data_IF_064717417117
#
_entry.id   IF_064717417117
#
_cell.length_a   1.000
_cell.length_b   1.000
_cell.length_c   1.000
_cell.angle_alpha   90.00
_cell.angle_beta   90.00
_cell.angle_gamma   90.00
#
_symmetry.space_group_name_H-M   'P 1'
#
loop_
_entity.id
_entity.type
_entity.pdbx_description
1 polymer ?
#
# COMPACT_ATOMS: atom_id res chain seq x y z
N UNK A 1 2.56 35.05 -46.01
CA UNK A 1 1.49 33.84 -45.99
C UNK A 1 2.26 33.06 -45.26
N UNK A 2 3.80 32.13 -45.59
CA UNK A 2 4.37 31.49 -44.73
C UNK A 2 4.46 31.77 -43.85
N UNK A 3 4.67 32.57 -42.69
CA UNK A 3 5.17 32.62 -41.50
C UNK A 3 3.48 32.91 -40.61
N UNK A 4 2.46 32.75 -41.01
CA UNK A 4 1.36 33.26 -40.54
C UNK A 4 0.81 30.79 -40.38
N UNK A 5 1.53 30.11 -40.94
CA UNK A 5 1.36 28.77 -41.13
C UNK A 5 2.47 28.60 -40.01
N UNK A 6 3.26 28.74 -39.68
CA UNK A 6 4.39 28.55 -38.99
C UNK A 6 3.85 28.65 -37.14
N UNK A 7 3.19 30.04 -37.16
CA UNK A 7 2.72 30.42 -35.39
C UNK A 7 1.45 29.34 -35.06
N UNK A 8 0.83 28.54 -36.27
CA UNK A 8 -0.51 27.78 -35.75
C UNK A 8 0.35 26.44 -35.69
N UNK A 9 1.00 26.10 -36.10
CA UNK A 9 1.88 24.86 -35.27
C UNK A 9 2.63 25.04 -33.99
N UNK A 10 3.12 25.97 -33.80
CA UNK A 10 3.91 25.98 -32.10
C UNK A 10 2.68 26.13 -31.34
N UNK A 11 1.43 26.97 -31.56
CA UNK A 11 0.41 26.88 -30.50
C UNK A 11 -0.19 25.44 -30.17
N UNK A 12 -0.64 24.74 -30.91
CA UNK A 12 -0.85 23.48 -30.99
C UNK A 12 0.48 22.28 -29.90
N UNK A 13 1.61 22.71 -29.99
CA UNK A 13 2.33 21.98 -29.04
C UNK A 13 2.17 22.61 -27.55
N UNK A 14 1.43 23.30 -27.20
CA UNK A 14 1.45 24.28 -25.82
C UNK A 14 0.71 23.21 -24.85
N UNK A 15 -0.39 22.61 -25.63
CA UNK A 15 -2.00 22.51 -25.58
C UNK A 15 -2.04 21.21 -24.59
N UNK A 16 -0.99 20.13 -24.36
CA UNK A 16 -1.26 19.06 -24.11
C UNK A 16 0.04 17.96 -22.69
N UNK A 17 -0.39 19.00 -21.96
CA UNK A 17 0.26 18.29 -20.36
C UNK A 17 -1.28 17.72 -20.20
N UNK A 18 -0.90 16.69 -20.00
CA UNK A 18 -1.93 15.25 -19.43
C UNK A 18 -1.99 16.47 -18.13
N UNK A 19 -3.30 16.44 -18.04
CA UNK A 19 -3.46 16.91 -16.34
C UNK A 19 -3.80 15.40 -15.83
N UNK A 20 -2.26 15.39 -15.27
CA UNK A 20 -2.39 14.42 -14.47
C UNK A 20 -3.18 14.53 -13.33
N UNK A 21 -4.49 14.16 -12.97
CA UNK A 21 -5.53 14.13 -12.12
C UNK A 21 -4.83 14.14 -11.29
N UNK A 22 -5.28 15.28 -10.39
CA UNK A 22 -4.38 15.49 -9.07
C UNK A 22 -4.93 14.64 -7.56
N UNK A 23 -6.26 14.16 -8.04
CA UNK A 23 -7.29 13.00 -7.35
C UNK A 23 -6.13 11.88 -7.00
N UNK A 24 -5.34 11.70 -8.55
CA UNK A 24 -4.95 9.86 -8.71
C UNK A 24 -3.38 10.16 -8.28
N UNK A 25 -2.66 9.15 -7.25
CA UNK A 25 -1.26 9.00 -7.06
C UNK A 25 -1.20 7.73 -7.20
N UNK A 26 -0.72 7.04 -8.16
CA UNK A 26 -0.15 5.92 -8.77
C UNK A 26 0.90 5.55 -7.63
N UNK A 27 0.27 4.44 -6.95
CA UNK A 27 1.79 3.86 -6.49
C UNK A 27 2.64 2.76 -6.70
N UNK A 28 1.94 1.79 -7.47
CA UNK A 28 2.43 0.58 -8.13
C UNK A 28 1.50 0.50 -9.52
N UNK A 29 2.22 0.49 -10.90
CA UNK A 29 1.70 -0.47 -12.30
C UNK A 29 2.63 -1.23 -12.45
N UNK A 30 3.07 -2.53 -12.51
CA UNK A 30 3.14 -3.80 -13.02
C UNK A 30 2.63 -4.45 -13.61
N UNK A 31 3.67 -5.43 -15.06
CA UNK A 31 2.53 -6.32 -15.62
C UNK A 31 2.95 -7.35 -14.16
N UNK A 32 1.68 -8.22 -14.31
CA UNK A 32 1.64 -9.59 -13.88
C UNK A 32 2.30 -10.80 -14.66
N UNK A 33 2.91 -11.80 -14.60
CA UNK A 33 3.07 -13.04 -15.73
C UNK A 33 1.15 -13.11 -15.11
N UNK A 34 1.33 -14.53 -16.68
CA UNK A 34 0.12 -15.54 -16.82
C UNK A 34 -0.17 -15.95 -15.43
N UNK A 35 -1.00 -15.76 -15.68
CA UNK A 35 -1.26 -16.23 -13.62
C UNK A 35 -1.88 -17.57 -14.08
N UNK A 36 -1.84 -18.50 -13.15
CA UNK A 36 -2.79 -19.91 -13.39
C UNK A 36 -3.93 -19.64 -13.49
N UNK A 37 -4.64 -20.76 -13.74
CA UNK A 37 -6.00 -20.45 -13.74
C UNK A 37 -6.85 -21.01 -12.27
N UNK A 38 -8.12 -20.40 -11.99
CA UNK A 38 -8.60 -20.82 -10.79
C UNK A 38 -7.95 -20.18 -10.02
N UNK A 39 -8.02 -18.37 -10.26
CA UNK A 39 -6.75 -17.85 -8.53
C UNK A 39 -8.71 -17.14 -7.71
N UNK A 40 -7.59 -16.14 -6.94
CA UNK A 40 -9.28 -15.57 -5.98
C UNK A 40 -7.80 -14.29 -5.44
N UNK A 41 -8.71 -13.48 -4.85
CA UNK A 41 -8.02 -12.31 -4.30
C UNK A 41 -8.47 -12.37 -2.92
N UNK A 42 -7.27 -12.87 -1.95
CA UNK A 42 -7.29 -12.86 -0.60
C UNK A 42 -6.80 -10.79 0.57
N UNK A 43 -7.78 -9.93 0.81
CA UNK A 43 -7.04 -8.93 1.10
C UNK A 43 -7.60 -8.98 2.93
N UNK A 44 -5.98 -8.86 3.48
CA UNK A 44 -6.25 -9.21 4.62
C UNK A 44 -5.34 -7.67 5.48
N UNK A 45 -5.83 -7.30 6.72
CA UNK A 45 -5.16 -6.69 7.93
C UNK A 45 -4.12 -7.17 8.57
N UNK A 46 -2.65 -6.91 8.47
CA UNK A 46 -1.81 -7.42 9.40
C UNK A 46 -2.12 -6.56 10.45
N UNK A 47 -1.87 -6.72 11.94
CA UNK A 47 -1.71 -5.91 13.04
C UNK A 47 -0.80 -6.55 13.65
N UNK A 48 0.63 -5.77 14.14
CA UNK A 48 2.03 -6.41 14.99
C UNK A 48 1.68 -5.55 16.01
N UNK A 49 1.91 -6.42 16.96
CA UNK A 49 2.01 -5.78 18.33
C UNK A 49 3.86 -5.53 18.43
N UNK A 50 4.15 -3.99 19.43
CA UNK A 50 5.24 -3.79 19.27
C UNK A 50 6.53 -5.12 19.54
N UNK A 51 7.46 -5.06 18.46
CA UNK A 51 8.56 -5.94 18.27
C UNK A 51 8.16 -7.45 18.20
N UNK A 52 6.44 -7.05 17.20
CA UNK A 52 6.22 -8.84 17.01
C UNK A 52 6.93 -9.35 15.48
N UNK A 53 7.06 -10.57 15.35
CA UNK A 53 7.30 -10.94 13.94
C UNK A 53 6.68 -11.94 13.70
N UNK A 54 7.09 -12.47 12.26
CA UNK A 54 6.73 -13.48 11.83
C UNK A 54 7.97 -14.54 11.77
N UNK A 55 7.60 -16.22 12.00
CA UNK A 55 8.95 -16.71 11.43
C UNK A 55 8.78 -16.97 9.90
N UNK A 56 9.94 -17.12 9.26
CA UNK A 56 9.64 -17.45 8.13
C UNK A 56 8.66 -18.39 7.10
N UNK A 57 8.17 -17.52 5.95
CA UNK A 57 7.28 -18.41 5.25
C UNK A 57 7.24 -18.42 3.70
N UNK A 58 6.49 -18.93 3.03
CA UNK A 58 6.36 -18.79 1.44
C UNK A 58 4.89 -19.01 1.33
N UNK A 59 4.17 -18.09 0.36
CA UNK A 59 2.64 -17.69 0.24
C UNK A 59 2.25 -18.50 -1.45
N UNK A 60 3.49 -18.84 -2.02
CA UNK A 60 3.10 -19.18 -3.28
C UNK A 60 2.49 -18.38 -4.33
N UNK A 61 2.45 -17.84 -4.04
CA UNK A 61 1.57 -15.94 -4.60
C UNK A 61 1.68 -14.91 -4.80
N UNK A 62 1.49 -14.01 -5.88
CA UNK A 62 1.64 -12.33 -5.83
C UNK A 62 1.16 -12.34 -4.59
N UNK A 63 2.27 -11.32 -3.82
CA UNK A 63 1.50 -10.55 -2.45
C UNK A 63 2.07 -9.11 -2.56
N UNK A 64 1.19 -8.18 -1.94
CA UNK A 64 0.96 -6.63 -2.22
C UNK A 64 1.24 -6.25 -0.90
N UNK A 65 1.79 -5.63 -0.19
CA UNK A 65 1.24 -5.36 1.24
C UNK A 65 1.53 -3.38 1.01
N UNK A 66 0.62 -3.05 1.93
CA UNK A 66 0.61 -1.75 1.94
C UNK A 66 0.55 -1.19 3.22
N UNK A 67 1.42 -0.53 3.86
CA UNK A 67 1.43 -0.20 5.51
C UNK A 67 0.58 1.30 5.53
N UNK A 68 0.02 1.10 6.34
CA UNK A 68 -1.34 2.16 7.14
C UNK A 68 -0.77 2.98 8.52
N UNK A 69 -0.30 2.05 9.16
CA UNK A 69 0.30 2.61 10.60
C UNK A 69 1.61 1.93 11.31
N UNK A 70 2.65 2.73 11.61
CA UNK A 70 3.43 2.22 12.36
C UNK A 70 4.34 2.23 11.18
N UNK A 71 5.48 1.15 11.48
CA UNK A 71 6.90 0.93 10.85
C UNK A 71 6.64 -0.65 10.58
N UNK A 72 7.49 -0.97 9.42
CA UNK A 72 7.77 -2.63 9.67
C UNK A 72 8.40 -2.84 8.81
N UNK A 73 9.46 -3.94 9.16
CA UNK A 73 10.66 -4.47 8.64
C UNK A 73 10.28 -5.27 7.49
N UNK A 74 10.28 -5.66 6.70
CA UNK A 74 10.37 -6.56 5.57
C UNK A 74 11.35 -7.19 4.50
N UNK A 75 11.29 -8.36 4.70
CA UNK A 75 12.70 -8.80 3.22
C UNK A 75 12.31 -10.45 3.14
N UNK A 76 12.56 -10.38 1.63
CA UNK A 76 12.87 -11.70 0.97
C UNK A 76 14.26 -12.40 1.34
N UNK A 77 14.28 -13.23 1.45
CA UNK A 77 15.32 -14.16 1.12
C UNK A 77 16.36 -13.70 0.49
N UNK A 78 17.49 -13.01 0.23
CA UNK A 78 18.59 -12.98 -0.45
C UNK A 78 18.17 -11.36 -1.03
N UNK A 79 17.46 -10.82 -0.65
CA UNK A 79 16.79 -9.26 -0.95
C UNK A 79 17.26 -8.42 0.74
N UNK A 80 17.35 -6.92 0.18
CA UNK A 80 17.73 -6.07 1.25
C UNK A 80 16.56 -6.30 2.30
N UNK A 81 16.78 -6.25 3.61
CA UNK A 81 16.23 -5.65 4.86
C UNK A 81 15.67 -4.49 4.48
N UNK A 82 14.26 -4.02 4.90
CA UNK A 82 13.90 -2.53 4.32
C UNK A 82 12.80 -2.58 5.61
N UNK A 83 12.62 -1.24 6.15
CA UNK A 83 12.05 -0.52 7.18
C UNK A 83 11.15 0.22 5.83
N UNK A 84 9.70 -0.12 6.36
CA UNK A 84 8.66 0.49 5.53
C UNK A 84 7.84 1.14 6.14
N UNK A 85 7.35 2.57 5.55
CA UNK A 85 6.74 3.64 6.60
C UNK A 85 4.77 3.62 5.73
N UNK A 86 4.33 4.52 6.32
CA UNK A 86 2.80 4.55 6.21
C UNK A 86 2.67 5.44 4.93
N UNK A 87 1.91 4.29 3.65
CA UNK A 87 1.92 4.53 2.76
C UNK A 87 2.93 3.62 1.43
N UNK A 88 3.88 3.20 2.10
CA UNK A 88 5.31 2.61 1.57
C UNK A 88 4.05 0.79 0.95
N UNK A 89 4.78 0.31 0.02
CA UNK A 89 4.47 -0.97 -0.66
C UNK A 89 5.89 -1.71 -0.94
N UNK A 90 5.12 -3.28 -0.44
CA UNK A 90 6.38 -4.18 -0.84
C UNK A 90 5.55 -5.20 -1.49
N UNK A 91 6.49 -5.51 -2.56
CA UNK A 91 6.15 -6.86 -3.43
C UNK A 91 6.79 -8.11 -2.73
N UNK A 92 5.93 -8.85 -3.44
CA UNK A 92 6.80 -10.49 -2.83
C UNK A 92 6.14 -11.70 -4.13
N UNK A 93 6.96 -12.11 -4.93
CA UNK A 93 6.50 -12.93 -5.79
C UNK A 93 6.53 -14.40 -5.46
N UNK A 94 5.53 -15.01 -5.98
CA UNK A 94 5.10 -16.43 -5.67
C UNK A 94 6.23 -17.44 -5.32
N UNK A 95 7.97 -17.62 -5.56
CA UNK A 95 9.02 -18.11 -5.38
C UNK A 95 9.46 -17.97 -4.19
N UNK A 96 9.41 -16.22 -3.61
CA UNK A 96 9.73 -15.32 -2.66
C UNK A 96 9.99 -16.08 -1.61
N UNK A 97 10.76 -16.11 -0.59
CA UNK A 97 10.86 -16.46 0.82
C UNK A 97 10.70 -15.53 1.62
N UNK A 98 9.66 -14.87 2.08
CA UNK A 98 9.20 -14.18 3.47
C UNK A 98 10.03 -14.61 3.98
N UNK A 99 11.43 -13.53 4.90
CA UNK A 99 12.58 -13.88 5.80
C UNK A 99 12.33 -13.28 6.90
N UNK A 100 11.97 -11.78 6.93
CA UNK A 100 11.54 -10.68 7.77
C UNK A 100 10.35 -10.24 7.64
N UNK A 101 9.56 -10.30 8.49
CA UNK A 101 8.17 -9.44 8.85
C UNK A 101 7.92 -9.16 10.21
N UNK A 102 8.44 -7.98 10.72
CA UNK A 102 8.78 -7.37 11.55
C UNK A 102 8.04 -5.84 12.33
N UNK A 103 7.43 -5.96 13.39
CA UNK A 103 7.58 -4.44 13.65
C UNK A 103 8.83 -3.91 14.04
N UNK A 104 8.91 -2.94 13.44
CA UNK A 104 10.34 -2.44 13.72
C UNK A 104 10.12 -1.24 14.54
N UNK A 105 9.23 -1.00 15.94
CA UNK A 105 9.22 -0.28 17.04
C UNK A 105 9.09 -1.46 17.88
N UNK A 106 9.61 -0.89 18.94
CA UNK A 106 9.43 -1.87 20.47
C UNK A 106 8.23 -1.26 21.40
N UNK A 107 7.48 -0.27 20.89
CA UNK A 107 6.97 1.01 21.69
C UNK A 107 5.25 1.00 21.12
N UNK A 108 5.54 0.90 19.80
CA UNK A 108 4.47 1.28 18.92
C UNK A 108 3.94 0.18 18.01
N UNK A 109 2.46 -0.19 18.20
CA UNK A 109 1.81 -1.16 17.14
C UNK A 109 2.50 -0.80 15.50
N UNK A 110 2.09 -1.66 14.72
CA UNK A 110 2.58 -1.38 13.52
C UNK A 110 0.96 -2.08 12.34
N UNK A 111 0.14 -1.95 11.70
CA UNK A 111 -0.64 -2.43 10.60
C UNK A 111 -0.17 -1.98 9.44
N UNK A 112 -0.44 -3.17 8.29
CA UNK A 112 -0.57 -3.04 7.22
C UNK A 112 -1.82 -3.66 6.09
N UNK A 113 -2.29 -3.96 4.98
CA UNK A 113 -3.24 -4.77 4.17
C UNK A 113 -2.08 -5.78 3.26
N UNK A 114 -2.33 -6.83 3.32
CA UNK A 114 -1.83 -7.76 2.38
C UNK A 114 -2.87 -8.14 1.27
N UNK A 115 -2.65 -7.75 0.08
CA UNK A 115 -3.33 -8.42 -1.03
C UNK A 115 -2.39 -9.51 -1.63
N UNK A 116 -3.60 -10.63 -1.80
CA UNK A 116 -2.32 -12.03 -2.25
C UNK A 116 -3.69 -12.74 -3.63
N UNK A 117 -2.60 -12.88 -4.45
CA UNK A 117 -3.35 -13.46 -5.37
C UNK A 117 -2.86 -14.61 -6.06
N UNK A 118 -3.71 -15.77 -5.50
CA UNK A 118 -3.27 -17.00 -5.11
C UNK A 118 -4.37 -18.31 -5.79
N UNK A 119 -3.94 -19.16 -6.12
CA UNK A 119 -5.09 -20.37 -6.16
C UNK A 119 -6.04 -20.87 -5.14
N UNK A 120 -7.31 -21.21 -5.46
CA UNK A 120 -8.25 -21.16 -4.71
C UNK A 120 -8.47 -22.13 -3.85
N UNK A 121 -8.69 -21.93 -2.66
CA UNK A 121 -8.20 -23.32 -1.60
C UNK A 121 -6.88 -24.05 -1.01
N UNK A 122 -5.65 -23.43 -1.60
CA UNK A 122 -4.70 -23.47 -0.99
C UNK A 122 -4.28 -22.79 0.21
N UNK A 123 -3.29 -23.35 1.14
CA UNK A 123 -3.27 -22.31 2.05
C UNK A 123 -2.73 -20.76 1.51
N UNK A 124 -2.82 -19.82 2.73
CA UNK A 124 -2.20 -18.39 2.59
C UNK A 124 -0.75 -18.34 2.53
N UNK A 125 -0.29 -19.14 3.53
CA UNK A 125 1.13 -19.40 3.85
C UNK A 125 1.94 -21.17 4.22
N UNK A 126 3.20 -20.98 3.72
CA UNK A 126 3.76 -22.51 4.35
C UNK A 126 4.60 -22.36 5.10
N UNK A 127 5.17 -22.66 6.10
CA UNK A 127 6.74 -22.40 6.87
C UNK A 127 7.71 -23.25 5.91
N UNK A 128 8.89 -22.32 6.17
CA UNK A 128 9.82 -23.05 5.75
C UNK A 128 11.28 -23.25 6.54
N UNK A 129 10.81 -23.23 7.66
CA UNK A 129 11.71 -23.59 8.95
C UNK A 129 12.88 -22.16 9.03
N UNK A 130 13.60 -22.43 9.99
CA UNK A 130 14.35 -21.22 10.51
C UNK A 130 15.10 -21.80 9.07
N UNK A 131 15.45 -19.75 8.41
CA UNK A 131 16.62 -19.64 7.68
C UNK A 131 17.42 -19.70 7.91
N UNK A 132 18.76 -20.32 7.67
CA UNK A 132 20.11 -20.74 7.95
C UNK A 132 20.97 -18.82 7.50
N UNK A 133 21.53 -18.08 7.50
CA UNK A 133 22.54 -16.83 7.58
C UNK A 133 22.46 -16.94 6.23
N UNK A 134 23.31 -18.08 5.80
CA UNK A 134 23.60 -17.97 4.56
C UNK A 134 21.97 -17.83 3.33
N UNK A 135 21.47 -19.00 3.72
CA UNK A 135 20.07 -18.99 3.35
C UNK A 135 19.12 -17.18 2.52
N UNK A 136 19.30 -16.47 3.81
CA UNK A 136 19.07 -15.41 3.98
C UNK A 136 19.74 -14.04 2.95
N UNK A 137 21.55 -14.50 2.83
CA UNK A 137 21.99 -13.48 2.05
C UNK A 137 22.14 -14.29 0.31
N UNK A 138 22.12 -15.36 0.68
CA UNK A 138 21.92 -15.73 -0.83
C UNK A 138 21.44 -15.09 -2.19
N UNK A 139 22.18 -14.69 -2.64
CA UNK A 139 21.70 -13.45 -4.02
C UNK A 139 20.79 -14.21 -4.63
N UNK A 140 19.15 -13.62 -4.84
CA UNK A 140 18.28 -13.36 -5.70
C UNK A 140 19.19 -13.91 -6.79
N UNK A 141 18.92 -15.52 -6.90
CA UNK A 141 20.00 -16.69 -8.34
C UNK A 141 19.58 -15.72 -9.55
N UNK A 142 20.76 -15.69 -10.30
CA UNK A 142 20.46 -15.35 -11.94
C UNK A 142 19.53 -15.94 -12.09
N UNK A 143 17.97 -15.37 -12.19
CA UNK A 143 16.76 -15.41 -12.99
C UNK A 143 16.68 -14.45 -14.07
N UNK A 144 16.64 -14.92 -15.58
CA UNK A 144 16.27 -14.46 -16.05
C UNK A 144 16.09 -12.58 -16.53
N UNK A 145 16.69 -12.16 -17.48
CA UNK A 145 16.79 -10.69 -17.21
C UNK A 145 15.71 -9.93 -17.24
N UNK A 146 14.22 -10.01 -17.16
CA UNK A 146 13.15 -9.76 -17.13
C UNK A 146 12.72 -9.49 -15.58
N UNK A 147 13.50 -10.53 -14.85
CA UNK A 147 13.22 -10.42 -13.33
C UNK A 147 13.01 -8.86 -12.55
N UNK A 148 12.15 -8.80 -11.89
CA UNK A 148 11.68 -7.68 -11.18
C UNK A 148 12.31 -7.06 -9.96
N UNK A 149 14.16 -6.96 -10.47
CA UNK A 149 14.99 -6.60 -8.78
C UNK A 149 14.77 -5.04 -9.02
N UNK A 150 13.85 -4.67 -9.62
CA UNK A 150 13.78 -3.05 -9.14
C UNK A 150 12.47 -2.55 -8.56
N UNK A 151 11.54 -3.52 -8.50
CA UNK A 151 10.37 -3.14 -7.55
C UNK A 151 10.10 -3.31 -6.61
N UNK A 152 10.99 -4.46 -5.48
CA UNK A 152 10.02 -4.76 -4.43
C UNK A 152 9.69 -3.95 -3.33
N UNK A 153 10.43 -2.32 -3.25
CA UNK A 153 9.92 -1.34 -2.74
C UNK A 153 9.44 -0.19 -3.45
N UNK A 154 8.20 0.20 -2.69
CA UNK A 154 7.56 0.96 -4.01
C UNK A 154 7.50 2.07 -2.45
N UNK A 155 7.97 3.46 -2.51
CA UNK A 155 7.55 4.40 -1.83
C UNK A 155 6.99 5.11 -2.45
N UNK A 156 5.93 5.73 -1.80
CA UNK A 156 4.85 6.96 -2.23
C UNK A 156 5.86 7.84 -2.69
N UNK A 157 5.45 8.59 -3.98
CA UNK A 157 5.86 9.91 -4.01
C UNK A 157 5.39 10.65 -3.32
N UNK A 158 6.70 11.77 -2.38
CA UNK A 158 6.13 12.43 -1.55
C UNK A 158 5.81 13.64 -2.29
N UNK A 159 3.99 13.80 -1.86
CA UNK A 159 3.40 14.49 -2.77
C UNK A 159 3.83 15.99 -2.24
N UNK A 160 4.19 16.41 -3.20
CA UNK A 160 5.17 18.04 -3.03
C UNK A 160 3.71 18.96 -2.56
N UNK A 161 3.47 19.07 -1.39
CA UNK A 161 2.53 20.53 -0.98
C UNK A 161 1.74 19.99 0.23
N UNK A 162 2.38 19.63 2.02
CA UNK A 162 1.94 20.59 3.02
C UNK A 162 2.08 21.92 2.83
N UNK A 163 1.89 22.55 1.19
CA UNK A 163 2.25 24.00 1.53
C UNK A 163 0.74 25.09 2.35
N UNK A 164 1.20 25.24 3.30
CA UNK A 164 0.21 25.81 4.42
C UNK A 164 -0.21 26.94 3.50
N UNK A 165 -1.36 27.37 2.81
CA UNK A 165 -1.82 28.23 1.97
C UNK A 165 -1.85 29.75 3.03
N UNK A 166 -1.08 31.11 3.43
CA UNK A 166 -1.21 31.34 4.73
C UNK A 166 -2.20 32.01 4.95
N UNK A 167 -2.48 32.09 6.29
CA UNK A 167 -4.27 32.68 6.46
C UNK A 167 -4.52 33.43 5.63
N UNK A 168 -5.81 33.64 5.26
CA UNK A 168 -6.69 34.61 4.50
C UNK A 168 -7.17 35.63 5.46
N UNK A 169 -6.54 37.05 5.27
CA UNK A 169 -6.97 37.95 6.59
C UNK A 169 -8.68 38.06 6.20
N UNK A 170 -9.21 38.17 5.10
CA UNK A 170 -10.07 37.90 5.03
C UNK A 170 -11.76 37.39 4.92
N UNK A 171 -11.48 35.87 5.89
CA UNK A 171 -12.34 35.30 6.48
C UNK A 171 -12.31 34.97 7.84
N UNK A 172 -12.56 35.95 8.47
CA UNK A 172 -13.29 35.47 9.96
C UNK A 172 -14.68 34.37 9.61
N UNK A 173 -14.59 33.41 10.04
CA UNK A 173 -15.56 32.46 10.35
C UNK A 173 -16.11 32.91 11.64
N UNK A 174 -17.24 33.74 11.99
CA UNK A 174 -18.05 33.32 13.59
C UNK A 174 -18.29 32.16 13.29
N UNK A 175 -18.04 31.26 14.55
CA UNK A 175 -18.66 30.25 14.84
C UNK A 175 -19.92 30.33 15.10
N UNK A 176 -21.26 30.05 13.95
CA UNK A 176 -21.99 29.71 14.69
C UNK A 176 -22.43 28.45 15.96
N UNK A 177 -23.04 28.70 17.08
CA UNK A 177 -23.61 28.00 18.18
C UNK A 177 -23.98 27.29 17.43
N UNK A 178 -23.53 25.53 17.81
CA UNK A 178 -24.39 24.27 17.30
C UNK A 178 -26.10 25.05 18.05
N UNK A 179 -27.45 23.91 17.86
CA UNK A 179 -28.69 24.26 18.08
C UNK A 179 -28.37 23.20 19.68
N UNK A 180 -29.00 23.64 20.16
CA UNK A 180 -29.47 22.69 21.27
C UNK A 180 -30.39 21.18 20.83
N UNK A 181 -30.01 19.88 21.39
CA UNK A 181 -30.48 19.01 20.79
C UNK A 181 -31.42 18.18 21.49
N UNK A 182 -32.80 18.67 22.49
CA UNK A 182 -33.59 17.83 23.21
C UNK A 182 -33.31 16.74 22.83
N UNK A 183 -33.45 15.87 23.95
CA UNK A 183 -33.18 14.37 23.76
C UNK A 183 -34.89 13.67 23.85
N UNK A 184 -35.08 13.43 22.52
CA UNK A 184 -36.46 12.39 22.85
C UNK A 184 -36.93 10.54 23.54
N UNK A 185 -37.07 11.46 24.45
CA UNK A 185 -37.36 9.92 25.33
C UNK A 185 -38.15 9.34 24.78
N UNK A 186 -38.19 8.18 24.68
CA UNK A 186 -38.89 7.05 23.39
C UNK A 186 -39.73 5.95 25.03
N UNK A 187 -40.52 6.13 25.09
CA UNK A 187 -41.32 5.40 25.84
C UNK A 187 -41.70 3.95 25.36
N UNK A 188 -41.24 3.09 25.68
CA UNK A 188 -41.78 1.84 25.37
C UNK A 188 -43.14 1.52 26.47
N UNK A 189 -43.99 1.21 25.47
CA UNK A 189 -45.52 0.68 25.41
C UNK A 189 -45.69 -1.05 25.48
N UNK A 190 -45.45 -1.54 26.84
CA UNK A 190 -45.78 -3.16 26.24
C UNK A 190 -47.48 -3.27 26.44
N UNK A 191 -47.91 -3.67 24.93
CA UNK A 191 -49.05 -3.85 24.91
C UNK A 191 -49.77 -5.72 25.97
N UNK A 192 -50.58 -5.81 26.26
CA UNK A 192 -50.74 -7.22 26.66
C UNK A 192 -51.53 -8.17 26.22
N UNK A 193 -50.65 -9.41 25.59
CA UNK A 193 -52.25 -10.31 25.16
C UNK A 193 -53.31 -10.94 26.02
N UNK A 194 -54.73 -11.17 25.02
CA UNK A 194 -55.27 -12.15 24.91
C UNK A 194 -55.01 -13.02 24.40
#
# INVERSE_FOLDING_TARGET
MRCLFQLCILLIFLGVNPLVNRAEGQLLNMALPALPENQEILVSEVNLAPGQESLPHRHNAHVFVYVLEGRVNMQVAGGELVTLLPGEMFYENPDDIHAVSQNASDTDPAKFLVHIIKTVGVPVSTPVGLLTPQKILLPLGERNGNDTKLLRIIRAHEHPSSVRLPPNPHLSFSAAKPPDIEAVSTTLTTSPRH
#
